data_IF_294227880915
#
_entry.id   IF_294227880915
#
_cell.length_a   1.000
_cell.length_b   1.000
_cell.length_c   1.000
_cell.angle_alpha   90.00
_cell.angle_beta   90.00
_cell.angle_gamma   90.00
#
_symmetry.space_group_name_H-M   'P 1'
#
loop_
_entity.id
_entity.type
_entity.pdbx_description
1 polymer ?
#
# COMPACT_ATOMS: atom_id res chain seq x y z
N UNK A 1 -21.09 13.52 4.98
CA UNK A 1 -22.13 13.13 5.33
C UNK A 1 -22.23 12.06 6.82
N UNK A 2 -21.18 11.59 7.15
CA UNK A 2 -20.97 10.79 8.05
C UNK A 2 -21.50 9.34 8.04
N UNK A 3 -22.15 9.50 6.95
CA UNK A 3 -22.32 7.74 6.62
C UNK A 3 -21.32 6.25 5.56
N UNK A 4 -21.41 5.25 6.65
CA UNK A 4 -20.14 4.73 5.65
C UNK A 4 -20.94 4.09 4.99
N UNK A 5 -20.97 3.85 3.55
CA UNK A 5 -20.69 3.29 2.28
C UNK A 5 -20.01 2.04 2.02
N UNK A 6 -20.68 0.97 1.42
CA UNK A 6 -19.75 -0.08 0.66
C UNK A 6 -19.10 0.64 -0.58
N UNK A 7 -18.07 0.03 -0.44
CA UNK A 7 -16.78 0.40 -1.79
C UNK A 7 -17.22 -0.49 -2.61
N UNK A 8 -16.92 -0.05 -3.95
CA UNK A 8 -16.62 -1.29 -5.00
C UNK A 8 -16.06 -2.44 -4.51
N UNK A 9 -16.81 -3.49 -4.88
CA UNK A 9 -15.49 -4.84 -5.18
C UNK A 9 -13.62 -4.43 -5.67
N UNK A 10 -12.64 -4.37 -4.84
CA UNK A 10 -11.68 -4.18 -5.60
C UNK A 10 -11.44 -5.86 -6.48
N UNK A 11 -10.72 -5.82 -7.70
CA UNK A 11 -10.46 -7.27 -8.26
C UNK A 11 -8.77 -7.34 -8.18
N UNK A 12 -7.97 -7.47 -7.25
CA UNK A 12 -6.87 -7.50 -6.95
C UNK A 12 -5.75 -8.55 -8.19
N UNK A 13 -6.46 -9.37 -8.70
CA UNK A 13 -5.96 -10.25 -9.39
C UNK A 13 -4.48 -10.29 -10.22
N UNK A 14 -4.59 -9.06 -10.66
CA UNK A 14 -3.00 -8.42 -11.38
C UNK A 14 -1.67 -8.24 -9.83
N UNK A 15 -2.27 -8.62 -8.90
CA UNK A 15 -1.80 -8.22 -7.77
C UNK A 15 -1.45 -9.63 -6.84
N UNK A 16 -2.55 -10.76 -6.91
CA UNK A 16 -2.92 -11.93 -6.27
C UNK A 16 -2.53 -12.32 -5.33
N UNK A 17 -0.83 -13.06 -6.10
CA UNK A 17 0.40 -12.96 -5.38
C UNK A 17 0.82 -12.23 -4.30
N UNK A 18 1.06 -11.47 -3.94
CA UNK A 18 1.14 -10.13 -3.14
C UNK A 18 -0.26 -9.81 -2.21
N UNK A 19 -1.14 -9.50 -2.42
CA UNK A 19 -2.22 -8.79 -1.63
C UNK A 19 -3.83 -9.41 -2.39
N UNK A 20 -3.96 -11.07 -2.48
CA UNK A 20 -5.32 -11.48 -2.99
C UNK A 20 -6.24 -11.82 -2.56
N UNK A 21 -5.13 -12.45 -1.43
CA UNK A 21 -6.38 -12.94 -0.55
C UNK A 21 -7.42 -12.17 0.32
N UNK A 22 -8.77 -12.81 0.45
CA UNK A 22 -9.48 -12.24 1.38
C UNK A 22 -10.28 -13.39 2.28
N UNK A 23 -10.63 -12.99 3.33
CA UNK A 23 -10.04 -13.55 4.29
C UNK A 23 -11.62 -12.89 5.71
N UNK A 24 -12.33 -13.98 6.59
CA UNK A 24 -12.77 -13.36 7.71
C UNK A 24 -11.52 -13.66 8.46
N UNK A 25 -11.78 -13.33 9.91
CA UNK A 25 -11.20 -12.67 11.30
C UNK A 25 -11.01 -14.24 11.84
N UNK A 26 -12.44 -14.94 11.62
CA UNK A 26 -12.06 -16.82 12.55
C UNK A 26 -11.37 -17.61 11.56
N UNK A 27 -11.91 -17.10 10.36
CA UNK A 27 -10.57 -17.79 9.60
C UNK A 27 -8.84 -17.59 9.51
N UNK A 28 -9.06 -16.71 9.51
CA UNK A 28 -7.37 -15.99 9.70
C UNK A 28 -7.37 -16.39 11.46
N UNK A 29 -7.78 -16.44 12.57
CA UNK A 29 -7.49 -17.44 13.39
C UNK A 29 -6.94 -18.75 13.94
N UNK A 30 -8.07 -19.46 12.75
CA UNK A 30 -7.77 -20.71 12.63
C UNK A 30 -6.30 -21.16 11.51
N UNK A 31 -6.43 -20.37 10.92
CA UNK A 31 -4.50 -20.44 9.80
C UNK A 31 -3.78 -19.75 10.60
N UNK A 32 -3.92 -18.70 11.47
CA UNK A 32 -2.77 -18.33 13.11
C UNK A 32 -2.66 -20.10 14.01
N UNK A 33 -3.63 -20.59 13.96
CA UNK A 33 -3.88 -21.85 15.01
C UNK A 33 -2.52 -22.82 14.36
N UNK A 34 -3.08 -23.14 13.32
CA UNK A 34 -2.51 -23.97 12.24
C UNK A 34 -0.80 -23.58 11.89
N UNK A 35 -0.40 -22.24 11.98
CA UNK A 35 0.97 -21.95 11.72
C UNK A 35 1.76 -22.07 13.32
N UNK A 36 1.11 -21.86 14.26
CA UNK A 36 1.64 -21.95 15.79
C UNK A 36 1.67 -23.64 15.64
N UNK A 37 1.01 -24.68 15.16
CA UNK A 37 0.96 -25.86 15.43
C UNK A 37 1.86 -26.49 14.32
N UNK A 38 2.33 -25.64 13.46
CA UNK A 38 3.51 -26.30 12.65
C UNK A 38 3.13 -27.06 11.31
N UNK A 39 1.67 -26.42 11.32
CA UNK A 39 1.10 -26.77 9.98
C UNK A 39 0.05 -28.54 10.06
N UNK A 40 -0.01 -28.31 11.63
CA UNK A 40 -1.96 -29.03 11.93
C UNK A 40 -2.65 -28.35 11.93
N UNK A 41 -3.65 -28.83 11.80
CA UNK A 41 -4.83 -28.04 12.44
C UNK A 41 -6.29 -29.33 12.88
N UNK A 42 -6.88 -29.15 14.03
CA UNK A 42 -7.64 -29.78 14.72
C UNK A 42 -6.82 -31.57 14.55
N UNK A 43 -5.88 -31.83 15.11
CA UNK A 43 -5.00 -32.82 14.84
C UNK A 43 -4.54 -33.14 13.73
N UNK A 44 -5.33 -32.48 12.37
CA UNK A 44 -4.53 -33.03 10.78
C UNK A 44 -3.47 -32.59 10.54
N UNK A 45 -2.64 -32.82 9.42
CA UNK A 45 -1.39 -32.10 8.83
C UNK A 45 -1.94 -31.39 7.58
N UNK A 46 -1.94 -30.18 7.69
CA UNK A 46 -2.78 -29.30 6.44
C UNK A 46 -1.84 -29.02 5.73
N UNK A 47 -0.76 -28.46 6.21
CA UNK A 47 0.60 -28.03 5.35
C UNK A 47 1.97 -29.26 6.28
N UNK A 48 3.14 -29.07 5.58
CA UNK A 48 4.18 -29.60 6.02
C UNK A 48 4.91 -28.57 6.98
N UNK A 49 5.52 -29.28 7.78
CA UNK A 49 6.62 -28.41 8.52
C UNK A 49 7.76 -27.72 7.87
N UNK A 50 8.49 -28.48 7.01
CA UNK A 50 9.34 -28.07 6.11
C UNK A 50 9.25 -26.84 5.80
N UNK A 51 8.48 -26.59 4.76
CA UNK A 51 8.15 -25.49 3.98
C UNK A 51 7.36 -24.08 4.83
N UNK A 52 7.30 -24.52 5.58
CA UNK A 52 6.53 -23.89 6.64
C UNK A 52 7.37 -22.96 7.73
N UNK A 53 8.63 -23.33 8.05
CA UNK A 53 10.03 -23.27 8.60
C UNK A 53 10.72 -22.01 7.68
N UNK A 54 10.88 -22.99 6.89
CA UNK A 54 11.81 -22.03 5.63
C UNK A 54 10.81 -20.73 5.81
N UNK A 55 9.53 -20.98 5.16
CA UNK A 55 8.62 -19.12 4.92
C UNK A 55 8.59 -18.62 6.37
N UNK A 56 9.01 -18.89 7.31
CA UNK A 56 9.57 -18.10 8.73
C UNK A 56 10.84 -17.93 8.77
N UNK A 57 11.52 -18.56 8.75
CA UNK A 57 13.15 -18.32 8.50
C UNK A 57 13.43 -16.89 7.70
N UNK A 58 14.08 -16.50 8.48
CA UNK A 58 14.93 -15.08 7.63
C UNK A 58 15.76 -15.30 6.51
N UNK A 59 15.02 -14.81 5.49
CA UNK A 59 15.62 -14.84 4.41
C UNK A 59 15.98 -13.65 3.98
N UNK A 60 15.58 -12.52 4.25
CA UNK A 60 16.05 -10.98 4.04
C UNK A 60 16.09 -10.44 5.66
N UNK A 61 17.24 -9.51 5.71
CA UNK A 61 17.01 -8.50 6.90
C UNK A 61 16.47 -7.03 6.61
N UNK A 62 15.82 -6.85 6.86
CA UNK A 62 15.06 -4.95 6.75
C UNK A 62 15.72 -4.55 7.24
N UNK A 63 16.49 -4.65 8.70
CA UNK A 63 17.43 -3.89 9.04
C UNK A 63 18.68 -4.19 9.27
N UNK A 64 19.41 -3.67 8.55
CA UNK A 64 20.82 -3.80 8.84
C UNK A 64 21.81 -4.09 9.99
N UNK A 65 21.49 -3.58 11.16
CA UNK A 65 21.73 -3.26 12.68
C UNK A 65 20.64 -4.25 13.41
N UNK A 66 20.83 -4.33 14.47
CA UNK A 66 20.10 -4.66 15.42
C UNK A 66 19.64 -3.43 15.87
N UNK A 67 18.77 -3.22 16.42
CA UNK A 67 17.90 -1.95 17.43
C UNK A 67 18.81 -1.68 18.62
N UNK A 68 18.59 -1.13 19.28
CA UNK A 68 19.63 -0.71 20.61
C UNK A 68 18.95 -1.85 21.83
N UNK A 69 18.14 -2.51 20.93
CA UNK A 69 17.24 -3.53 22.10
C UNK A 69 18.44 -5.03 21.66
N UNK A 70 19.19 -4.87 20.69
CA UNK A 70 19.67 -5.99 19.73
C UNK A 70 18.58 -7.06 19.11
N UNK A 71 17.57 -6.68 18.77
CA UNK A 71 16.68 -7.25 17.72
C UNK A 71 16.97 -7.23 16.59
N UNK A 72 16.68 -8.23 15.92
CA UNK A 72 17.06 -9.00 14.72
C UNK A 72 15.48 -8.53 14.00
N UNK A 73 15.48 -8.00 12.91
CA UNK A 73 13.69 -7.89 11.98
C UNK A 73 14.72 -8.00 10.02
N UNK A 74 13.96 -8.60 10.09
CA UNK A 74 13.34 -9.74 8.56
C UNK A 74 11.89 -10.55 8.13
N UNK A 75 12.52 -10.96 6.74
CA UNK A 75 11.48 -11.26 6.07
C UNK A 75 11.75 -12.71 5.44
N UNK A 76 11.09 -13.88 5.81
CA UNK A 76 10.67 -14.54 4.79
C UNK A 76 10.23 -14.72 3.85
N UNK A 77 9.00 -15.55 3.31
CA UNK A 77 8.20 -16.06 2.37
C UNK A 77 6.84 -15.35 2.65
N UNK A 78 6.37 -14.22 2.80
CA UNK A 78 5.38 -13.55 3.25
C UNK A 78 5.24 -13.49 4.28
N UNK A 79 5.84 -13.30 5.34
CA UNK A 79 6.05 -13.62 7.15
C UNK A 79 7.31 -12.73 7.25
N UNK A 80 6.63 -11.86 7.90
CA UNK A 80 8.16 -10.90 8.96
C UNK A 80 8.95 -11.81 10.15
N UNK A 81 9.86 -11.62 10.29
CA UNK A 81 10.39 -12.41 11.46
C UNK A 81 10.83 -11.51 12.11
N UNK A 82 11.00 -11.17 13.49
CA UNK A 82 12.09 -10.67 14.31
C UNK A 82 12.27 -11.60 15.46
N UNK A 83 13.56 -11.60 15.90
CA UNK A 83 13.87 -11.82 17.27
C UNK A 83 14.42 -10.89 18.55
N UNK A 84 13.89 -10.88 19.14
CA UNK A 84 14.26 -10.05 20.46
C UNK A 84 15.51 -9.85 21.12
N UNK A 85 16.02 -8.69 21.85
CA UNK A 85 17.02 -9.54 22.67
C UNK A 85 17.62 -10.79 23.80
N UNK A 86 16.21 -10.93 24.20
CA UNK A 86 16.11 -12.02 24.73
C UNK A 86 16.07 -13.43 24.14
N UNK A 87 16.13 -13.29 23.10
CA UNK A 87 15.75 -14.50 21.71
C UNK A 87 14.37 -14.55 21.70
N UNK A 88 13.44 -14.09 21.86
CA UNK A 88 12.10 -14.51 21.61
C UNK A 88 11.49 -13.85 19.87
N UNK A 89 10.61 -14.99 19.50
CA UNK A 89 10.52 -14.80 17.81
C UNK A 89 9.34 -14.49 18.05
N UNK A 90 8.93 -13.59 17.28
CA UNK A 90 7.42 -13.32 16.38
C UNK A 90 7.59 -13.30 15.07
N UNK A 91 6.18 -13.56 15.09
CA UNK A 91 6.55 -13.76 12.88
C UNK A 91 4.78 -12.84 13.43
N UNK A 92 5.04 -12.09 12.32
CA UNK A 92 3.72 -11.12 11.88
C UNK A 92 4.01 -11.05 9.91
N UNK A 93 2.83 -9.98 9.92
CA UNK A 93 2.73 -9.09 8.55
C UNK A 93 1.61 -8.08 8.87
N UNK A 94 2.05 -7.07 8.18
CA UNK A 94 0.80 -5.97 8.17
C UNK A 94 0.58 -5.76 6.70
N UNK A 95 -0.88 -5.49 6.27
CA UNK A 95 -1.17 -4.90 4.96
C UNK A 95 -2.22 -3.66 4.94
N UNK A 96 -1.88 -3.01 3.92
CA UNK A 96 -2.90 -2.10 3.61
C UNK A 96 -3.01 -1.19 2.24
N UNK A 97 -4.53 -1.26 2.12
CA UNK A 97 -4.93 -0.60 0.99
C UNK A 97 -5.65 0.85 1.01
N UNK A 98 -4.97 2.08 0.31
CA UNK A 98 -5.35 3.04 -0.01
C UNK A 98 -7.07 3.40 -0.11
N UNK A 99 -7.92 2.10 -0.45
CA UNK A 99 -9.06 2.01 -0.96
C UNK A 99 -9.62 1.78 0.70
N UNK A 100 -9.34 1.86 1.97
CA UNK A 100 -9.49 1.56 3.00
C UNK A 100 -9.89 0.41 3.32
N UNK A 101 -8.80 -0.58 3.80
CA UNK A 101 -8.45 -1.73 4.45
C UNK A 101 -6.97 -1.50 5.00
N UNK A 102 -6.99 -1.72 6.32
CA UNK A 102 -5.70 -2.31 6.94
C UNK A 102 -5.67 -3.53 7.91
N UNK A 103 -4.44 -4.17 8.21
CA UNK A 103 -5.03 -5.45 8.50
C UNK A 103 -3.54 -5.74 9.13
N UNK A 104 -3.21 -6.45 10.23
CA UNK A 104 -2.13 -7.02 10.91
C UNK A 104 -2.43 -8.34 11.63
N UNK A 105 -1.39 -9.17 11.66
CA UNK A 105 -1.26 -10.61 12.55
C UNK A 105 -0.02 -10.43 13.20
N UNK A 106 0.13 -10.74 14.17
CA UNK A 106 1.54 -11.25 15.13
C UNK A 106 1.09 -12.75 15.77
N UNK A 107 2.36 -12.98 16.08
CA UNK A 107 2.01 -14.72 16.66
C UNK A 107 3.29 -14.60 17.34
N UNK A 108 3.27 -15.24 18.51
CA UNK A 108 4.39 -15.87 19.67
C UNK A 108 4.39 -17.23 20.04
N UNK A 109 5.59 -17.74 19.43
CA UNK A 109 5.72 -18.88 19.06
C UNK A 109 6.12 -19.60 20.33
N UNK A 110 6.70 -19.01 21.23
CA UNK A 110 7.09 -19.30 22.67
C UNK A 110 5.90 -19.41 23.53
N UNK A 111 4.63 -18.91 23.65
CA UNK A 111 3.89 -18.37 24.75
C UNK A 111 2.48 -19.24 23.93
N UNK A 112 2.96 -19.81 22.48
CA UNK A 112 1.54 -20.38 21.87
C UNK A 112 0.12 -19.44 21.41
N UNK A 113 0.33 -18.24 20.98
CA UNK A 113 -0.30 -16.88 21.13
C UNK A 113 -0.18 -16.29 19.67
N UNK A 114 -1.27 -16.04 19.42
CA UNK A 114 -1.50 -14.99 18.18
C UNK A 114 -2.76 -14.49 18.10
N UNK A 115 -2.58 -12.92 17.34
CA UNK A 115 -3.82 -12.37 17.31
C UNK A 115 -3.50 -11.55 15.90
N UNK A 116 -4.68 -11.90 15.56
CA UNK A 116 -5.15 -11.08 14.07
C UNK A 116 -5.89 -9.53 14.19
N UNK A 117 -5.67 -8.81 13.75
CA UNK A 117 -6.77 -7.52 13.49
C UNK A 117 -6.64 -7.23 11.83
N UNK A 118 -8.63 -7.09 11.50
CA UNK A 118 -8.94 -6.65 10.34
C UNK A 118 -9.72 -5.50 10.10
N UNK A 119 -9.66 -4.39 9.47
CA UNK A 119 -10.11 -3.44 9.79
C UNK A 119 -10.71 -2.72 8.19
N UNK A 120 -11.69 -2.43 8.00
CA UNK A 120 -12.39 -1.59 6.96
C UNK A 120 -12.30 0.35 6.53
N UNK A 121 -10.74 0.87 7.75
CA UNK A 121 -10.53 1.84 7.63
C UNK A 121 -9.23 2.27 7.21
N UNK A 122 -9.01 3.69 6.60
CA UNK A 122 -7.72 3.98 6.17
C UNK A 122 -6.63 3.62 7.52
N UNK A 123 -5.23 3.09 6.30
CA UNK A 123 -4.08 2.56 7.13
C UNK A 123 -3.41 4.01 7.59
N UNK A 124 -3.98 3.85 9.02
CA UNK A 124 -3.55 5.15 10.01
C UNK A 124 -2.48 4.00 11.37
N UNK A 125 -2.29 2.90 10.90
CA UNK A 125 -2.06 2.50 12.06
C UNK A 125 -2.24 1.82 13.78
N UNK A 126 -3.78 1.28 13.37
CA UNK A 126 -4.36 1.22 13.83
C UNK A 126 -4.90 -0.19 14.69
N UNK A 127 -4.66 -1.33 13.60
CA UNK A 127 -4.33 -2.41 13.53
C UNK A 127 -2.96 -2.66 14.50
N UNK A 128 -2.20 -2.28 13.97
CA UNK A 128 -0.66 -2.65 14.24
C UNK A 128 -0.82 -2.08 15.86
N UNK A 129 -1.05 -1.16 16.62
CA UNK A 129 -1.51 -0.51 17.65
C UNK A 129 -2.01 -1.48 18.71
N UNK A 130 -3.46 -2.37 18.09
CA UNK A 130 -3.67 -3.10 18.52
C UNK A 130 -2.63 -4.39 19.14
N UNK A 131 -2.08 -4.68 17.77
CA UNK A 131 -1.62 -6.25 17.64
C UNK A 131 0.24 -5.57 18.70
N UNK A 132 0.63 -4.60 18.58
CA UNK A 132 1.99 -4.62 19.38
C UNK A 132 1.39 -4.37 20.86
N UNK A 133 0.19 -3.29 21.43
CA UNK A 133 -0.33 -3.32 22.73
C UNK A 133 -0.89 -4.99 23.48
N UNK A 134 -1.21 -5.81 22.49
CA UNK A 134 -1.51 -7.18 23.16
C UNK A 134 -0.68 -7.53 22.79
N UNK A 135 0.85 -7.84 22.22
CA UNK A 135 2.00 -8.42 22.11
C UNK A 135 2.68 -7.95 23.62
N UNK A 136 3.20 -6.67 23.82
CA UNK A 136 3.69 -6.23 24.94
C UNK A 136 2.74 -6.49 26.07
N UNK A 137 1.27 -6.64 26.59
CA UNK A 137 0.91 -7.04 27.62
C UNK A 137 1.00 -8.00 27.68
N UNK A 138 1.26 -9.38 26.80
CA UNK A 138 1.14 -10.92 27.31
C UNK A 138 2.69 -10.99 27.38
N UNK A 139 3.63 -10.40 27.08
CA UNK A 139 5.04 -10.03 27.00
C UNK A 139 5.43 -10.02 28.54
N UNK A 140 5.21 -9.05 28.90
CA UNK A 140 5.41 -8.05 30.03
C UNK A 140 4.47 -7.44 31.29
N UNK A 141 3.31 -7.73 30.83
CA UNK A 141 1.96 -7.57 31.84
C UNK A 141 1.76 -6.09 31.99
N UNK A 142 2.09 -5.14 30.77
CA UNK A 142 2.16 -3.87 30.76
C UNK A 142 2.41 -3.62 29.37
N UNK A 143 1.87 -2.37 28.99
CA UNK A 143 2.23 -1.74 27.44
C UNK A 143 2.88 0.08 27.14
N UNK A 144 2.91 0.09 26.21
CA UNK A 144 2.92 1.73 26.45
C UNK A 144 1.73 1.92 25.32
N UNK A 145 2.00 3.47 25.32
CA UNK A 145 1.06 3.73 24.40
C UNK A 145 1.46 3.99 23.04
N UNK A 146 1.04 2.59 22.36
CA UNK A 146 1.52 2.50 20.46
C UNK A 146 1.03 3.21 19.64
N UNK A 147 -0.19 4.39 20.12
CA UNK A 147 -0.93 4.51 19.05
C UNK A 147 -0.23 6.06 18.46
N UNK A 148 1.11 7.18 19.49
CA UNK A 148 1.87 7.61 18.42
C UNK A 148 2.71 7.50 17.12
N UNK A 149 3.08 6.20 17.99
CA UNK A 149 4.21 5.72 17.23
C UNK A 149 3.46 4.55 15.84
N UNK A 150 2.94 4.22 16.41
CA UNK A 150 1.79 3.62 14.76
C UNK A 150 1.62 5.23 13.80
N UNK A 151 0.62 5.79 14.43
CA UNK A 151 0.35 7.22 13.69
C UNK A 151 1.56 7.71 12.69
N UNK A 152 2.78 8.02 13.35
CA UNK A 152 3.76 8.38 12.72
C UNK A 152 4.71 7.47 11.72
N UNK A 153 4.59 5.97 11.96
CA UNK A 153 4.84 5.06 11.20
C UNK A 153 4.01 5.00 9.68
N UNK A 154 2.73 5.28 9.90
CA UNK A 154 1.98 5.76 8.61
C UNK A 154 1.52 6.70 8.14
N UNK A 155 2.21 8.10 8.96
CA UNK A 155 2.11 9.42 8.29
C UNK A 155 2.26 9.33 6.71
N UNK A 156 2.73 8.55 6.11
CA UNK A 156 3.53 8.67 4.39
C UNK A 156 2.11 8.10 4.09
N UNK A 157 1.17 7.38 4.37
CA UNK A 157 -0.14 6.61 4.10
C UNK A 157 -1.27 7.82 3.70
N UNK A 158 -0.93 9.04 4.71
CA UNK A 158 -1.88 10.01 5.47
C UNK A 158 -1.34 11.10 4.56
N UNK A 159 -0.73 11.18 4.09
CA UNK A 159 0.23 12.63 3.42
C UNK A 159 0.35 12.91 2.62
N UNK A 160 -0.36 13.53 1.54
CA UNK A 160 -0.81 13.39 -0.05
C UNK A 160 0.71 13.67 -0.15
N UNK A 161 1.13 12.43 -1.59
CA UNK A 161 2.61 12.83 -1.96
C UNK A 161 2.54 13.40 -2.98
N UNK A 162 0.94 13.97 -3.39
CA UNK A 162 0.70 14.84 -4.73
C UNK A 162 0.79 16.50 -4.41
N UNK A 163 1.10 17.19 -5.69
CA UNK A 163 0.61 18.45 -5.64
C UNK A 163 -1.21 18.98 -5.33
N UNK A 164 -1.95 18.36 -5.59
CA UNK A 164 -2.98 18.68 -5.62
C UNK A 164 -4.73 17.81 -5.17
N UNK A 165 -3.82 16.32 -4.62
CA UNK A 165 -5.07 15.84 -3.60
C UNK A 165 -5.03 16.35 -2.35
N UNK A 166 -6.07 16.32 -1.75
CA UNK A 166 -6.63 17.01 -0.44
C UNK A 166 -6.57 18.66 -0.42
N UNK A 167 -6.46 19.37 -1.71
CA UNK A 167 -6.17 20.71 -2.19
C UNK A 167 -7.56 21.49 -2.67
N UNK A 168 -7.68 22.55 -2.59
CA UNK A 168 -8.78 22.98 -3.78
C UNK A 168 -7.97 23.80 -4.79
N UNK A 169 -8.92 23.62 -5.78
CA UNK A 169 -8.70 23.97 -6.55
C UNK A 169 -8.27 25.48 -6.84
N UNK A 170 -7.20 26.27 -7.79
CA UNK A 170 -7.10 27.58 -7.01
C UNK A 170 -7.97 28.26 -7.94
N UNK A 171 -8.55 29.72 -7.26
CA UNK A 171 -10.27 30.40 -7.66
C UNK A 171 -10.03 31.23 -8.67
N UNK A 172 -8.74 31.65 -8.96
CA UNK A 172 -8.02 32.03 -10.29
C UNK A 172 -6.87 31.34 -10.86
N UNK A 173 -7.10 30.20 -11.56
CA UNK A 173 -6.02 29.43 -12.19
C UNK A 173 -5.37 29.70 -13.32
N UNK A 174 -4.04 29.65 -13.28
CA UNK A 174 -3.23 30.02 -14.66
C UNK A 174 -4.02 29.30 -15.44
N UNK A 175 -3.55 30.16 -16.62
CA UNK A 175 -4.67 29.04 -17.92
C UNK A 175 -3.32 28.46 -18.92
N UNK A 176 -4.03 26.93 -19.35
CA UNK A 176 -3.63 25.91 -19.87
C UNK A 176 -3.00 26.59 -21.33
N UNK A 177 -1.87 26.33 -21.97
CA UNK A 177 -1.28 25.95 -23.15
C UNK A 177 -2.92 25.68 -23.79
N UNK A 178 -2.42 25.88 -25.75
CA UNK A 178 -2.80 24.98 -26.48
C UNK A 178 -3.11 23.53 -26.19
N UNK A 179 -4.57 23.06 -26.19
CA UNK A 179 -4.47 21.38 -25.82
C UNK A 179 -3.83 20.37 -26.70
N UNK A 180 -3.50 21.37 -28.11
CA UNK A 180 -3.09 20.25 -28.88
C UNK A 180 -1.43 19.83 -28.38
N UNK A 181 -0.57 20.83 -27.69
CA UNK A 181 0.59 21.01 -27.73
C UNK A 181 0.67 19.82 -26.30
N UNK A 182 -0.13 19.29 -25.52
CA UNK A 182 0.13 18.08 -24.81
C UNK A 182 -0.13 16.74 -25.39
N UNK A 183 -0.70 16.45 -26.66
CA UNK A 183 -0.47 15.46 -27.21
C UNK A 183 0.55 14.96 -27.99
N UNK A 184 0.45 13.54 -27.81
CA UNK A 184 1.52 13.11 -27.73
C UNK A 184 1.49 11.40 -27.40
N UNK A 185 2.46 10.80 -27.71
CA UNK A 185 3.02 9.64 -26.56
C UNK A 185 4.18 9.57 -25.90
N UNK A 186 4.10 9.65 -24.37
CA UNK A 186 4.87 9.51 -23.54
C UNK A 186 5.40 8.09 -22.66
N UNK A 187 6.56 8.02 -22.61
CA UNK A 187 6.84 6.49 -22.02
C UNK A 187 8.52 6.57 -20.75
N UNK A 188 8.14 5.45 -20.03
CA UNK A 188 9.51 5.22 -19.61
C UNK A 188 9.43 3.64 -19.47
N UNK A 189 10.40 3.07 -18.37
CA UNK A 189 10.14 1.99 -18.33
C UNK A 189 9.41 0.79 -17.38
N UNK A 190 9.18 2.44 -16.37
CA UNK A 190 8.65 1.52 -15.09
C UNK A 190 6.61 1.71 -15.84
N UNK A 191 6.48 2.40 -15.78
CA UNK A 191 4.49 3.36 -16.81
C UNK A 191 4.57 2.26 -17.88
N UNK A 192 5.47 1.91 -18.85
CA UNK A 192 5.45 2.03 -20.08
C UNK A 192 4.70 3.26 -21.10
N UNK A 193 4.10 2.47 -22.07
CA UNK A 193 3.78 3.79 -22.50
C UNK A 193 2.57 4.67 -22.49
N UNK A 194 2.21 5.54 -22.81
CA UNK A 194 1.28 6.54 -21.93
C UNK A 194 0.80 7.20 -23.38
N UNK A 195 -0.43 7.39 -23.60
CA UNK A 195 -1.03 8.46 -25.04
C UNK A 195 -1.55 9.56 -24.44
N UNK A 196 -1.71 10.46 -24.66
CA UNK A 196 -2.23 11.90 -24.22
C UNK A 196 -3.24 12.05 -25.67
N UNK A 197 -4.49 12.13 -25.79
CA UNK A 197 -4.98 12.62 -27.13
C UNK A 197 -6.19 13.95 -26.80
N UNK A 198 -6.22 14.66 -28.02
CA UNK A 198 -7.10 15.79 -27.01
C UNK A 198 -8.90 15.36 -27.63
N UNK A 199 -9.57 15.07 -26.92
CA UNK A 199 -11.08 14.57 -27.31
C UNK A 199 -11.60 16.49 -26.89
N UNK A 200 -12.62 16.69 -27.76
CA UNK A 200 -13.77 17.87 -27.55
C UNK A 200 -12.89 18.91 -27.24
N UNK A 201 -13.38 19.53 -25.83
CA UNK A 201 -12.86 20.41 -25.04
C UNK A 201 -11.78 19.99 -23.68
N UNK A 202 -11.01 18.70 -23.81
CA UNK A 202 -10.18 18.04 -22.80
C UNK A 202 -9.33 17.34 -23.72
N UNK A 203 -8.59 16.73 -22.04
CA UNK A 203 -7.22 15.83 -22.35
C UNK A 203 -7.65 14.50 -22.05
N UNK A 204 -7.26 13.01 -22.44
CA UNK A 204 -7.86 12.06 -22.21
C UNK A 204 -6.00 11.68 -22.19
N UNK A 205 -6.14 11.05 -20.91
CA UNK A 205 -4.66 9.89 -20.97
C UNK A 205 -5.03 8.62 -20.89
N UNK A 206 -4.30 7.17 -22.02
CA UNK A 206 -4.22 5.91 -21.97
C UNK A 206 -3.34 5.26 -21.89
N UNK A 207 -3.34 4.64 -20.54
CA UNK A 207 -2.32 3.99 -20.05
C UNK A 207 -2.57 2.45 -20.45
N UNK A 208 -1.63 1.70 -19.36
CA UNK A 208 -1.29 0.17 -20.09
C UNK A 208 -0.99 -0.61 -21.42
N UNK A 209 -0.78 -1.61 -21.32
CA UNK A 209 0.00 -2.27 -22.76
C UNK A 209 -1.01 -1.73 -24.19
N UNK A 210 -2.52 -2.12 -24.45
CA UNK A 210 -3.44 -1.95 -25.36
C UNK A 210 -4.12 -0.26 -25.34
N UNK A 211 -3.54 0.00 -24.05
CA UNK A 211 -4.13 1.79 -23.69
C UNK A 211 -5.59 1.64 -23.18
N UNK A 212 -6.10 0.65 -22.22
CA UNK A 212 -7.36 0.07 -22.20
C UNK A 212 -7.80 1.06 -20.79
N UNK A 213 -6.83 1.49 -20.06
CA UNK A 213 -7.12 3.09 -19.05
C UNK A 213 -7.57 4.01 -19.84
N UNK A 214 -8.24 4.77 -19.59
CA UNK A 214 -8.80 5.88 -20.16
C UNK A 214 -8.95 6.87 -18.87
N UNK A 215 -8.62 8.07 -18.91
CA UNK A 215 -8.28 8.75 -17.77
C UNK A 215 -8.33 10.10 -17.87
N UNK A 216 -9.47 10.61 -17.68
CA UNK A 216 -9.97 12.19 -17.74
C UNK A 216 -9.09 13.20 -17.64
N UNK A 217 -8.13 13.89 -18.01
CA UNK A 217 -7.05 15.10 -17.57
C UNK A 217 -8.26 16.13 -17.65
N UNK A 218 -8.72 17.10 -16.09
CA UNK A 218 -9.10 18.00 -16.06
C UNK A 218 -8.25 19.15 -15.87
N UNK A 219 -8.58 20.42 -16.57
CA UNK A 219 -7.28 21.27 -16.30
C UNK A 219 -7.23 21.75 -14.69
N UNK A 220 -6.40 22.04 -14.05
CA UNK A 220 -5.88 22.22 -12.66
C UNK A 220 -5.65 23.73 -12.82
N UNK A 221 -4.34 23.68 -12.87
CA UNK A 221 -3.50 25.57 -13.24
C UNK A 221 -2.51 25.37 -14.20
N UNK A 222 -2.03 26.24 -14.78
CA UNK A 222 -1.06 26.17 -15.67
C UNK A 222 -0.68 24.61 -16.31
N UNK A 223 0.52 23.84 -16.53
CA UNK A 223 0.54 23.25 -17.07
C UNK A 223 0.12 21.52 -16.49
N UNK A 224 -0.69 21.90 -15.20
CA UNK A 224 -1.34 20.61 -13.92
C UNK A 224 -2.24 20.44 -14.46
N UNK A 225 -2.78 19.42 -14.47
CA UNK A 225 -4.36 18.57 -15.03
C UNK A 225 -4.65 17.47 -14.16
N UNK A 226 -5.18 17.48 -13.17
CA UNK A 226 -5.75 16.30 -12.08
C UNK A 226 -6.93 15.38 -13.54
N UNK A 227 -6.99 14.17 -12.48
CA UNK A 227 -7.74 12.80 -13.09
C UNK A 227 -7.37 12.01 -11.54
N UNK A 228 -8.57 11.18 -11.74
CA UNK A 228 -9.01 10.17 -10.58
C UNK A 228 -7.59 9.48 -10.73
N UNK A 229 -7.62 8.84 -9.71
CA UNK A 229 -6.08 7.93 -9.04
C UNK A 229 -6.55 6.56 -9.64
N UNK A 230 -5.52 5.80 -9.68
CA UNK A 230 -5.77 4.34 -10.44
C UNK A 230 -6.29 3.60 -9.18
N UNK A 231 -7.10 2.90 -9.11
CA UNK A 231 -7.70 2.04 -8.70
C UNK A 231 -8.23 2.82 -7.12
N UNK A 232 -7.97 3.72 -7.49
CA UNK A 232 -8.87 4.66 -6.13
C UNK A 232 -10.18 5.41 -6.03
N UNK A 233 -11.00 5.29 -5.02
CA UNK A 233 -12.52 6.37 -5.53
C UNK A 233 -12.57 7.42 -6.17
N UNK A 234 -13.33 7.47 -7.13
CA UNK A 234 -13.39 8.56 -7.37
C UNK A 234 -12.86 9.46 -7.26
N UNK A 235 -13.10 10.05 -5.98
CA UNK A 235 -13.24 11.72 -4.88
C UNK A 235 -11.50 11.70 -5.02
N UNK A 236 -10.62 10.43 -5.25
CA UNK A 236 -9.37 10.91 -4.73
C UNK A 236 -8.19 11.11 -6.41
N UNK A 237 -8.18 12.63 -6.23
CA UNK A 237 -7.38 12.84 -7.49
C UNK A 237 -6.12 12.99 -7.56
N UNK A 238 -5.09 13.01 -8.30
CA UNK A 238 -3.80 13.22 -8.40
C UNK A 238 -3.31 14.24 -9.70
N UNK A 239 -2.26 14.61 -9.61
CA UNK A 239 -1.94 15.34 -10.49
C UNK A 239 -1.03 14.65 -11.42
N UNK A 240 -1.42 15.68 -13.08
CA UNK A 240 -0.39 15.16 -14.20
C UNK A 240 -0.31 16.72 -14.22
N UNK A 241 1.47 16.30 -14.50
CA UNK A 241 2.00 17.74 -14.70
C UNK A 241 3.66 17.48 -15.81
N UNK A 242 2.79 18.73 -16.85
CA UNK A 242 3.73 18.42 -17.99
C UNK A 242 4.47 19.59 -18.04
N UNK A 243 5.64 18.92 -18.50
CA UNK A 243 6.54 20.42 -18.95
C UNK A 243 7.08 20.08 -20.68
N UNK A 244 6.54 21.07 -21.23
CA UNK A 244 6.59 21.56 -22.87
C UNK A 244 7.97 21.52 -23.22
N UNK A 245 8.78 22.32 -22.77
CA UNK A 245 10.03 22.59 -22.93
C UNK A 245 11.06 21.48 -22.87
N UNK A 246 10.67 20.42 -21.70
CA UNK A 246 11.58 19.38 -21.53
C UNK A 246 10.45 18.11 -22.60
N UNK A 247 9.70 18.19 -22.70
CA UNK A 247 8.92 17.26 -23.32
C UNK A 247 8.60 16.20 -22.33
N UNK A 248 7.84 16.67 -21.10
CA UNK A 248 8.07 15.28 -19.96
C UNK A 248 6.29 15.30 -19.79
N UNK A 249 5.90 14.57 -18.98
CA UNK A 249 4.62 14.06 -18.40
C UNK A 249 5.07 13.52 -17.09
N UNK A 250 4.75 14.33 -15.88
CA UNK A 250 5.10 13.68 -14.22
C UNK A 250 3.64 13.15 -13.78
N UNK A 251 3.47 12.12 -13.84
CA UNK A 251 2.35 11.54 -13.23
C UNK A 251 2.29 11.48 -11.45
N UNK A 252 1.77 12.20 -10.94
CA UNK A 252 2.03 12.04 -9.26
C UNK A 252 1.90 11.18 -8.59
N UNK A 253 0.56 10.34 -8.67
CA UNK A 253 0.53 9.02 -8.13
C UNK A 253 1.83 8.26 -8.54
N UNK A 254 2.64 8.29 -8.82
CA UNK A 254 4.15 7.38 -9.32
C UNK A 254 4.76 8.43 -8.18
N UNK A 255 5.93 7.76 -7.31
CA UNK A 255 6.43 9.32 -6.78
C UNK A 255 7.61 9.37 -7.53
N UNK A 256 8.32 10.34 -7.56
CA UNK A 256 9.94 10.67 -8.49
C UNK A 256 10.16 10.68 -9.68
N UNK A 257 11.09 9.64 -10.03
CA UNK A 257 11.43 9.52 -11.24
C UNK A 257 10.63 8.20 -11.83
N UNK A 258 10.38 7.84 -11.51
CA UNK A 258 9.55 6.15 -11.57
C UNK A 258 7.93 7.10 -12.31
N UNK A 259 7.75 8.31 -11.74
CA UNK A 259 6.32 8.79 -12.62
C UNK A 259 6.99 9.89 -13.59
N UNK A 260 7.85 9.97 -13.99
CA UNK A 260 8.24 10.80 -15.23
C UNK A 260 8.35 10.32 -16.66
N UNK A 261 7.41 10.08 -17.36
CA UNK A 261 7.98 9.69 -18.76
C UNK A 261 8.40 11.14 -20.01
N UNK A 262 8.84 10.81 -20.58
CA UNK A 262 9.08 11.62 -21.74
C UNK A 262 8.53 11.29 -23.21
N UNK A 263 8.21 12.24 -23.83
CA UNK A 263 7.96 12.03 -25.36
C UNK A 263 8.67 11.60 -26.05
N UNK A 264 8.08 10.71 -26.66
CA UNK A 264 8.84 9.71 -27.71
C UNK A 264 7.91 10.37 -29.07
N UNK A 265 9.22 10.34 -30.20
CA UNK A 265 8.84 10.27 -31.60
C UNK A 265 7.36 9.68 -32.36
#
# INVERSE_FOLDING_TARGET
NGTWVPSAKRQPDAQAPAGGASSTVLDMAKWLRMQLANGRFDGERVVAAGPLREARSLQMRTSPDSDDAGAIRGYGYGIGTSVDGTGRVRWSHSGAFSAGAATTYTMIPSMDLGIVVLTNGWPIGVPETITETFAEIAETGTSRDWLPIMQQAFAAFTTPADTINGKPRPAQPAPAGKLARYQGTYRNDYIGRARVTKVGSHLVLRLGPQGQRSLRLRHWTGEVFAYSAIDMPKAFITGATFDLAAGTLQLEEVPGELGVLRRSN
#
